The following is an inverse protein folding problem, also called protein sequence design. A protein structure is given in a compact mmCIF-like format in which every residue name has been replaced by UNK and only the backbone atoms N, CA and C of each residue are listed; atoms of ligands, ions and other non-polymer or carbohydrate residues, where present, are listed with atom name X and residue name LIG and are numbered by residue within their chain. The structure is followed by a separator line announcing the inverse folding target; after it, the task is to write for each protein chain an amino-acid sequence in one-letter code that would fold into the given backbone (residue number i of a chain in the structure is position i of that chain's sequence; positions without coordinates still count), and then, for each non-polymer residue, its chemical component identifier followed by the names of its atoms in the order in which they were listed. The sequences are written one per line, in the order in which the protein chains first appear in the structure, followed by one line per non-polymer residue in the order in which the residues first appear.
data_IF_296303731141
#
_entry.id   IF_296303731141
#
_cell.length_a   1.000
_cell.length_b   1.000
_cell.length_c   1.000
_cell.angle_alpha   90.00
_cell.angle_beta   90.00
_cell.angle_gamma   90.00
#
_symmetry.space_group_name_H-M   'P 1'
#
loop_
_entity.id
_entity.type
_entity.pdbx_description
1 polymer ?
#
# COMPACT_ATOMS: atom_id res chain seq x y z
N UNK A 1 -13.21 10.11 -5.28
CA UNK A 1 -11.77 9.93 -5.02
C UNK A 1 -11.54 8.38 -5.06
N UNK A 2 -10.94 8.19 -5.80
CA UNK A 2 -10.72 6.16 -5.60
C UNK A 2 -9.78 6.25 -4.71
N UNK A 3 -10.33 5.03 -3.41
CA UNK A 3 -8.85 5.43 -2.49
C UNK A 3 -7.42 4.65 -2.79
N UNK A 4 -6.38 4.81 -1.96
CA UNK A 4 -4.85 4.58 -2.70
C UNK A 4 -5.47 2.81 -2.16
N UNK A 5 -4.62 1.96 -2.97
CA UNK A 5 -4.53 1.13 -2.86
C UNK A 5 -3.06 0.66 -3.28
N UNK A 6 -2.71 -0.73 -2.46
CA UNK A 6 -1.31 -1.33 -2.91
C UNK A 6 -1.69 -2.86 -3.02
N UNK A 7 -1.57 -3.00 -3.66
CA UNK A 7 -1.23 -4.43 -4.40
C UNK A 7 0.21 -5.49 -4.09
N UNK A 8 0.46 -6.69 -3.61
CA UNK A 8 1.54 -7.27 -3.49
C UNK A 8 1.43 -8.45 -4.02
N UNK A 9 2.19 -8.71 -4.92
CA UNK A 9 2.74 -10.05 -5.15
C UNK A 9 3.96 -10.57 -5.54
N UNK A 10 4.31 -11.04 -7.22
CA UNK A 10 5.51 -10.66 -7.55
C UNK A 10 6.23 -9.71 -7.82
N UNK A 11 5.39 -8.79 -7.95
CA UNK A 11 5.36 -7.22 -7.99
C UNK A 11 5.09 -6.20 -7.03
N UNK A 12 5.05 -5.15 -6.84
CA UNK A 12 4.48 -4.10 -6.11
C UNK A 12 3.89 -3.13 -7.16
N UNK A 13 2.75 -2.55 -6.83
CA UNK A 13 2.00 -2.07 -7.62
C UNK A 13 1.01 -0.70 -6.40
N UNK A 14 1.52 0.40 -6.67
CA UNK A 14 0.60 1.68 -6.27
C UNK A 14 0.00 2.51 -6.66
N UNK A 15 -1.87 3.06 -6.39
CA UNK A 15 -2.41 3.48 -7.19
C UNK A 15 -2.73 4.49 -6.24
N UNK A 16 -3.04 5.90 -6.81
CA UNK A 16 -3.89 6.80 -6.20
C UNK A 16 -4.39 7.59 -7.05
N UNK A 17 -5.69 7.60 -6.73
CA UNK A 17 -6.88 8.24 -7.21
C UNK A 17 -6.87 8.00 -8.35
N UNK A 18 -6.90 6.12 -8.40
CA UNK A 18 -6.97 6.20 -9.72
C UNK A 18 -6.00 5.46 -10.53
N UNK A 19 -4.80 6.73 -10.25
CA UNK A 19 -3.19 6.46 -11.56
C UNK A 19 -2.51 5.88 -10.80
N UNK A 20 -2.09 4.52 -11.41
CA UNK A 20 -0.82 3.95 -11.00
C UNK A 20 0.42 4.87 -10.89
N UNK A 21 0.96 5.19 -9.92
CA UNK A 21 1.60 6.04 -9.23
C UNK A 21 3.19 5.75 -8.93
N UNK A 22 3.43 4.50 -9.15
CA UNK A 22 4.28 3.60 -8.43
C UNK A 22 4.54 2.10 -8.62
N UNK A 23 5.26 1.35 -10.02
CA UNK A 23 5.50 0.18 -9.78
C UNK A 23 7.08 -0.44 -9.26
N UNK A 24 7.20 -1.81 -8.42
CA UNK A 24 8.37 -2.46 -8.25
C UNK A 24 8.34 -3.92 -8.63
N UNK A 25 9.06 -3.93 -10.14
CA UNK A 25 8.87 -4.87 -11.04
C UNK A 25 9.09 -6.19 -10.32
N UNK A 26 10.75 -5.98 -9.24
CA UNK A 26 11.09 -7.31 -8.85
C UNK A 26 11.51 -6.58 -7.27
N UNK A 27 11.86 -7.13 -6.44
CA UNK A 27 12.21 -6.49 -4.92
C UNK A 27 13.08 -7.43 -4.14
N UNK A 28 14.44 -6.81 -3.77
CA UNK A 28 15.63 -6.85 -3.28
C UNK A 28 15.80 -8.03 -2.12
N UNK A 29 14.36 -7.96 -1.50
CA UNK A 29 14.11 -9.49 -0.60
C UNK A 29 12.70 -10.36 -1.00
N UNK A 30 12.69 -11.37 -0.08
CA UNK A 30 11.53 -12.48 -0.19
C UNK A 30 10.37 -11.63 0.28
N UNK A 31 9.21 -12.17 -0.80
CA UNK A 31 7.84 -11.87 -0.21
C UNK A 31 7.72 -12.77 1.65
N UNK A 32 7.58 -12.22 2.29
CA UNK A 32 6.90 -12.90 3.70
C UNK A 32 5.72 -12.20 4.23
N UNK A 33 5.17 -13.23 5.21
CA UNK A 33 3.79 -12.63 5.46
C UNK A 33 4.13 -11.84 7.17
N UNK A 34 3.21 -11.12 7.45
CA UNK A 34 3.59 -10.07 8.72
C UNK A 34 3.05 -9.05 8.61
N UNK A 35 2.87 -8.45 9.72
CA UNK A 35 2.06 -7.28 10.43
C UNK A 35 2.33 -5.96 9.53
N UNK A 36 0.62 -5.30 9.04
CA UNK A 36 0.83 -4.10 8.37
C UNK A 36 0.47 -2.98 9.15
N UNK A 37 1.00 -2.08 9.04
CA UNK A 37 1.36 -0.85 9.80
C UNK A 37 0.96 0.53 9.03
N UNK A 38 0.11 1.18 9.67
CA UNK A 38 -0.36 2.68 9.32
C UNK A 38 0.74 3.67 10.24
N UNK A 39 1.27 4.31 9.52
CA UNK A 39 2.17 5.43 10.32
C UNK A 39 1.80 7.01 9.89
N UNK A 40 1.77 8.06 10.50
CA UNK A 40 1.85 9.32 10.81
C UNK A 40 3.10 10.14 11.02
N UNK A 41 3.44 11.05 10.21
CA UNK A 41 4.77 12.08 11.00
C UNK A 41 4.31 12.71 12.18
N UNK A 42 5.43 12.84 12.76
CA UNK A 42 5.59 13.43 13.99
C UNK A 42 4.78 15.75 13.47
N UNK A 43 3.96 15.39 14.12
CA UNK A 43 3.34 16.97 13.91
C UNK A 43 2.48 17.10 12.70
N UNK A 44 1.78 16.03 11.97
CA UNK A 44 0.95 15.68 11.27
C UNK A 44 -0.06 14.78 11.66
N UNK A 45 -1.31 15.47 11.54
CA UNK A 45 -2.60 14.83 11.71
C UNK A 45 -3.43 13.94 10.57
N UNK A 46 -3.63 12.77 10.68
CA UNK A 46 -3.93 12.18 9.38
C UNK A 46 -5.42 11.22 9.80
N UNK A 47 -6.20 10.99 9.22
CA UNK A 47 -7.33 10.17 9.61
C UNK A 47 -7.74 9.09 8.26
N UNK A 48 -8.01 7.95 8.70
CA UNK A 48 -8.04 6.69 7.76
C UNK A 48 -9.46 6.55 8.08
N UNK A 49 -9.95 5.85 7.18
CA UNK A 49 -11.46 5.13 7.11
C UNK A 49 -11.23 4.19 5.86
N UNK A 50 -12.55 3.36 5.71
CA UNK A 50 -12.55 2.20 4.76
C UNK A 50 -11.28 1.35 4.57
N UNK A 51 -10.70 0.84 5.30
CA UNK A 51 -9.29 0.07 5.97
C UNK A 51 -10.09 -1.41 4.95
N UNK A 52 -9.36 -2.09 3.76
CA UNK A 52 -10.05 -3.83 3.22
C UNK A 52 -8.43 -4.53 3.06
N UNK A 53 -8.41 -5.01 3.69
CA UNK A 53 -7.84 -6.43 3.51
C UNK A 53 -8.64 -7.31 2.31
N UNK A 54 -7.65 -7.32 1.04
CA UNK A 54 -7.97 -8.56 0.14
C UNK A 54 -6.98 -9.34 -0.02
N UNK A 55 -7.21 -11.01 0.43
CA UNK A 55 -6.11 -11.80 0.38
C UNK A 55 -6.27 -12.00 -1.01
N UNK A 56 -5.11 -12.24 -1.77
CA UNK A 56 -5.04 -12.77 -3.22
C UNK A 56 -5.01 -14.66 -3.29
#
# INVERSE_FOLDING_TARGET
MDPPKIDVNTQVKVTVNGTETLTIAETKGKQAAGNIGLFVDIGTEAFFSNLVLTPH
#
